data_IF_972392494215
#
_entry.id   IF_972392494215
#
_cell.length_a   1.000
_cell.length_b   1.000
_cell.length_c   1.000
_cell.angle_alpha   90.00
_cell.angle_beta   90.00
_cell.angle_gamma   90.00
#
_symmetry.space_group_name_H-M   'P 1'
#
loop_
_entity.id
_entity.type
_entity.pdbx_description
1 polymer ?
#
# COMPACT_ATOMS: atom_id res chain seq x y z
N UNK A 1 -18.52 -63.64 -56.96
CA UNK A 1 -18.09 -64.25 -55.81
C UNK A 1 -17.62 -63.12 -55.12
N UNK A 2 -18.40 -62.69 -53.90
CA UNK A 2 -17.96 -62.20 -52.62
C UNK A 2 -17.69 -60.79 -52.31
N UNK A 3 -18.88 -60.20 -51.80
CA UNK A 3 -19.49 -58.48 -51.21
C UNK A 3 -18.18 -58.75 -49.59
N UNK A 4 -17.63 -57.74 -49.54
CA UNK A 4 -17.30 -57.33 -47.99
C UNK A 4 -16.69 -56.19 -48.03
N UNK A 5 -17.58 -54.88 -48.09
CA UNK A 5 -17.94 -54.39 -46.77
C UNK A 5 -16.82 -53.57 -46.12
N UNK A 6 -16.67 -52.87 -45.23
CA UNK A 6 -16.12 -52.18 -43.71
C UNK A 6 -15.21 -50.91 -44.17
N UNK A 7 -15.91 -49.59 -44.09
CA UNK A 7 -16.56 -48.81 -43.16
C UNK A 7 -15.30 -48.51 -42.39
N UNK A 8 -14.89 -47.39 -42.63
CA UNK A 8 -14.77 -46.14 -41.31
C UNK A 8 -14.60 -44.76 -41.71
N UNK A 9 -15.75 -43.87 -41.69
CA UNK A 9 -15.76 -42.41 -42.09
C UNK A 9 -15.18 -42.04 -40.74
N UNK A 10 -13.99 -41.05 -41.21
CA UNK A 10 -12.99 -39.44 -40.07
C UNK A 10 -14.02 -38.40 -40.24
N UNK A 11 -15.14 -38.60 -39.79
CA UNK A 11 -15.66 -36.94 -39.39
C UNK A 11 -14.78 -36.32 -38.23
N UNK A 12 -13.93 -35.10 -39.43
CA UNK A 12 -13.46 -34.26 -38.37
C UNK A 12 -14.29 -32.79 -37.88
N UNK A 13 -14.87 -33.46 -36.86
CA UNK A 13 -16.03 -32.06 -36.33
C UNK A 13 -14.26 -31.15 -35.48
N UNK A 14 -15.08 -29.76 -36.01
CA UNK A 14 -14.60 -28.74 -35.65
C UNK A 14 -15.31 -28.35 -34.87
N UNK A 15 -15.00 -28.45 -33.54
CA UNK A 15 -15.43 -28.02 -32.45
C UNK A 15 -14.89 -27.02 -31.64
N UNK A 16 -15.50 -25.73 -32.75
CA UNK A 16 -15.41 -24.36 -31.82
C UNK A 16 -15.25 -24.08 -30.27
N UNK A 17 -14.36 -24.16 -29.48
CA UNK A 17 -13.73 -23.73 -28.04
C UNK A 17 -14.01 -22.40 -27.94
N UNK A 18 -15.31 -21.94 -27.80
CA UNK A 18 -15.17 -20.54 -27.18
C UNK A 18 -14.83 -21.00 -25.72
N UNK A 19 -13.78 -20.40 -25.51
CA UNK A 19 -13.43 -19.98 -24.29
C UNK A 19 -14.12 -18.95 -23.38
N UNK A 20 -15.10 -19.02 -23.14
CA UNK A 20 -15.30 -17.81 -22.28
C UNK A 20 -14.73 -17.52 -21.20
N UNK A 21 -14.35 -16.06 -21.34
CA UNK A 21 -13.68 -15.81 -19.88
C UNK A 21 -14.75 -14.93 -19.04
N UNK A 22 -14.96 -16.08 -18.27
CA UNK A 22 -15.46 -15.77 -16.96
C UNK A 22 -14.25 -14.59 -16.51
N UNK A 23 -15.04 -13.89 -15.80
CA UNK A 23 -14.44 -12.39 -15.34
C UNK A 23 -14.35 -13.19 -13.63
N UNK A 24 -12.85 -13.81 -13.15
CA UNK A 24 -12.71 -14.05 -11.99
C UNK A 24 -13.48 -13.24 -10.80
N UNK A 25 -14.45 -14.06 -10.23
CA UNK A 25 -14.20 -12.88 -9.31
C UNK A 25 -13.29 -12.35 -7.99
N UNK A 26 -13.27 -11.56 -8.19
CA UNK A 26 -12.06 -10.83 -6.96
C UNK A 26 -12.59 -11.64 -5.47
N UNK A 27 -11.47 -12.70 -5.43
CA UNK A 27 -12.25 -12.99 -4.33
C UNK A 27 -11.15 -12.57 -3.30
N UNK A 28 -11.87 -11.72 -2.22
CA UNK A 28 -11.26 -10.97 -1.31
C UNK A 28 -9.98 -11.58 -0.30
N UNK A 29 -8.72 -10.84 -0.69
CA UNK A 29 -7.50 -10.95 -0.14
C UNK A 29 -7.78 -11.03 1.58
N UNK A 30 -7.88 -11.94 2.30
CA UNK A 30 -8.11 -11.34 3.54
C UNK A 30 -6.93 -10.60 4.20
N UNK A 31 -6.95 -9.78 4.81
CA UNK A 31 -6.14 -8.36 5.82
C UNK A 31 -4.96 -9.53 6.08
N UNK A 32 -5.10 -10.71 6.36
CA UNK A 32 -3.59 -12.03 6.82
C UNK A 32 -2.77 -12.07 5.44
N UNK A 33 -3.01 -11.48 4.19
CA UNK A 33 -2.48 -11.72 3.27
C UNK A 33 -1.49 -10.53 2.97
N UNK A 34 -2.41 -9.50 3.69
CA UNK A 34 -1.81 -8.27 2.66
C UNK A 34 -0.28 -7.99 3.33
N UNK A 35 0.58 -7.58 2.33
CA UNK A 35 1.97 -7.45 2.78
C UNK A 35 2.90 -9.21 3.83
N UNK A 36 2.24 -9.71 3.38
CA UNK A 36 2.42 -11.07 3.72
C UNK A 36 3.43 -11.70 3.00
N UNK A 37 4.58 -12.01 3.23
CA UNK A 37 6.01 -12.32 2.00
C UNK A 37 6.45 -10.63 1.38
N UNK A 38 5.93 -9.60 1.49
CA UNK A 38 6.62 -8.38 1.33
C UNK A 38 8.06 -8.03 1.42
N UNK A 39 9.32 -7.44 0.30
CA UNK A 39 10.65 -7.49 1.12
C UNK A 39 10.22 -6.20 0.17
N UNK A 40 10.89 -4.98 0.70
CA UNK A 40 11.01 -3.80 0.92
C UNK A 40 11.89 -3.80 -0.43
N UNK A 41 11.58 -3.00 -1.24
CA UNK A 41 12.80 -2.60 -2.91
C UNK A 41 13.89 -1.66 -1.85
N UNK A 42 13.66 -1.02 -0.87
CA UNK A 42 14.75 0.09 -0.42
C UNK A 42 15.84 -0.63 0.52
N UNK A 43 16.33 0.18 0.42
CA UNK A 43 17.50 -0.11 1.48
C UNK A 43 17.57 1.43 2.48
N UNK A 44 17.19 0.79 3.84
CA UNK A 44 16.74 1.92 4.27
C UNK A 44 18.03 2.57 4.90
N UNK A 45 19.14 1.92 4.74
CA UNK A 45 20.63 3.10 5.05
C UNK A 45 20.47 4.09 4.40
N UNK A 46 20.46 3.61 2.52
CA UNK A 46 20.16 4.63 2.08
C UNK A 46 19.16 5.92 2.03
N UNK A 47 17.88 4.98 2.38
CA UNK A 47 16.94 5.92 2.92
C UNK A 47 16.92 7.34 4.31
N UNK A 48 17.61 6.40 5.05
CA UNK A 48 18.06 7.34 5.89
C UNK A 48 19.42 8.01 6.40
N UNK A 49 20.26 8.04 5.07
CA UNK A 49 21.42 8.96 4.43
C UNK A 49 20.63 10.17 3.68
N UNK A 50 19.62 9.77 3.11
CA UNK A 50 18.83 10.69 2.25
C UNK A 50 18.18 11.50 3.00
N UNK A 51 17.45 11.35 4.26
CA UNK A 51 16.72 11.88 4.94
C UNK A 51 17.18 12.89 5.52
N UNK A 52 19.00 12.23 6.29
CA UNK A 52 20.01 13.05 7.45
C UNK A 52 20.18 14.01 6.14
N UNK A 53 20.48 14.25 5.26
CA UNK A 53 20.92 15.17 4.01
C UNK A 53 19.80 16.11 3.71
N UNK A 54 18.39 15.74 3.74
CA UNK A 54 17.37 16.24 3.51
C UNK A 54 17.22 16.37 1.88
N UNK A 55 17.61 14.99 1.79
CA UNK A 55 17.42 15.26 -0.37
C UNK A 55 15.79 14.76 -0.58
N UNK A 56 15.23 15.17 -0.18
CA UNK A 56 14.02 14.93 -0.69
C UNK A 56 13.35 14.85 -2.51
N UNK A 57 14.26 15.37 -3.30
CA UNK A 57 13.99 14.87 -4.30
C UNK A 57 14.26 13.52 -4.77
N UNK A 58 15.64 13.04 -4.24
CA UNK A 58 15.92 11.67 -4.65
C UNK A 58 14.88 10.73 -3.66
N UNK A 59 14.56 10.77 -2.48
CA UNK A 59 13.69 10.14 -1.66
C UNK A 59 12.54 10.64 -2.30
N UNK A 60 11.69 11.16 -2.79
CA UNK A 60 10.86 11.20 -3.87
C UNK A 60 10.72 10.43 -5.41
N UNK A 61 11.97 10.37 -6.12
CA UNK A 61 12.68 9.70 -7.15
C UNK A 61 12.37 8.06 -6.65
N UNK A 62 13.08 8.06 -5.62
CA UNK A 62 12.97 6.78 -4.97
C UNK A 62 11.77 5.90 -4.86
N UNK A 63 11.06 6.29 -4.25
CA UNK A 63 9.55 6.32 -3.85
C UNK A 63 8.87 6.06 -5.29
N UNK A 64 8.90 6.97 -5.79
CA UNK A 64 8.13 7.24 -7.49
C UNK A 64 7.27 5.93 -7.90
N UNK A 65 8.07 4.70 -7.84
CA UNK A 65 7.32 3.45 -8.34
C UNK A 65 5.96 3.09 -7.40
N UNK A 66 6.11 3.27 -6.29
CA UNK A 66 4.75 3.15 -5.82
C UNK A 66 3.30 3.90 -6.41
N UNK A 67 3.51 4.66 -6.68
CA UNK A 67 2.42 6.30 -7.09
C UNK A 67 2.62 6.57 -8.55
N UNK A 68 3.55 5.97 -9.53
CA UNK A 68 4.08 5.64 -10.74
C UNK A 68 2.96 4.75 -11.77
N UNK A 69 2.74 3.90 -11.33
CA UNK A 69 2.17 2.38 -11.58
C UNK A 69 0.93 2.39 -10.30
N UNK A 70 0.04 2.78 -10.28
CA UNK A 70 -0.88 2.92 -8.96
C UNK A 70 -1.38 1.49 -9.39
N UNK A 71 -1.59 0.37 -8.63
CA UNK A 71 -3.02 -0.41 -8.60
C UNK A 71 -4.04 -0.24 -8.68
N UNK A 72 -4.74 -0.80 -8.91
CA UNK A 72 -6.35 -0.51 -9.16
C UNK A 72 -6.93 -0.64 -7.74
N UNK A 73 -6.28 -1.24 -6.65
CA UNK A 73 -6.74 -1.59 -5.34
C UNK A 73 -5.90 -0.78 -4.02
N UNK A 74 -4.58 -0.17 -4.68
CA UNK A 74 -3.93 0.29 -3.81
C UNK A 74 -3.42 2.06 -4.24
N UNK A 75 -4.06 2.95 -3.53
CA UNK A 75 -3.70 4.55 -4.62
C UNK A 75 -3.22 5.41 -3.25
N UNK A 76 -2.60 6.26 -3.39
CA UNK A 76 -2.24 7.57 -2.46
C UNK A 76 -2.85 8.28 -2.77
N UNK A 77 -3.95 9.36 -2.05
CA UNK A 77 -4.17 10.64 -2.06
C UNK A 77 -3.80 11.22 -0.89
N UNK A 78 -3.04 12.64 -1.68
CA UNK A 78 -2.34 13.82 -0.70
C UNK A 78 -3.31 14.73 0.13
N UNK A 79 -3.44 14.88 1.00
CA UNK A 79 -3.93 15.82 1.53
C UNK A 79 -3.43 17.41 2.60
N UNK A 80 -2.40 17.23 2.26
CA UNK A 80 -1.21 18.36 2.86
C UNK A 80 -1.89 19.67 2.50
N UNK A 81 -1.81 20.02 3.72
CA UNK A 81 -2.05 21.85 3.59
C UNK A 81 -0.67 22.16 4.69
N UNK A 82 -1.44 23.52 5.22
CA UNK A 82 -0.25 24.34 6.08
C UNK A 82 -0.38 23.88 7.56
N UNK A 83 -1.38 22.64 7.55
CA UNK A 83 -1.21 22.41 8.95
C UNK A 83 -1.45 20.66 9.01
N UNK A 84 -0.77 20.18 7.86
CA UNK A 84 0.26 18.84 7.79
C UNK A 84 1.38 19.18 9.05
N UNK A 85 1.56 17.84 9.77
CA UNK A 85 2.69 18.36 10.31
C UNK A 85 4.31 18.12 9.21
N UNK A 86 5.46 18.40 9.58
CA UNK A 86 6.70 18.46 9.47
C UNK A 86 7.18 17.26 8.59
N UNK A 87 7.51 17.21 7.52
CA UNK A 87 7.82 16.11 6.97
C UNK A 87 8.95 15.20 7.62
N UNK A 88 9.94 15.74 7.89
CA UNK A 88 11.06 15.21 9.39
C UNK A 88 9.91 14.51 10.39
N UNK A 89 9.49 15.08 10.54
CA UNK A 89 8.60 14.15 12.09
C UNK A 89 7.75 13.28 11.44
N UNK A 90 7.22 13.24 10.19
CA UNK A 90 7.00 11.87 9.86
C UNK A 90 7.37 11.32 9.09
N UNK A 91 8.62 11.39 8.99
CA UNK A 91 9.60 10.23 8.95
C UNK A 91 10.20 9.53 9.80
N UNK A 92 10.24 10.32 11.39
CA UNK A 92 10.68 9.73 12.47
C UNK A 92 9.71 9.24 12.75
N UNK A 93 8.18 9.51 12.73
CA UNK A 93 7.20 8.46 13.13
C UNK A 93 6.94 7.51 12.56
N UNK A 94 7.34 7.33 11.03
CA UNK A 94 6.97 6.15 10.47
C UNK A 94 8.44 4.90 11.18
N UNK A 95 9.65 5.75 11.18
CA UNK A 95 10.98 4.85 11.54
C UNK A 95 10.43 4.33 12.86
N UNK A 96 9.87 4.89 13.76
CA UNK A 96 9.64 4.25 15.08
C UNK A 96 8.63 3.33 15.31
N UNK A 97 7.93 2.77 13.82
CA UNK A 97 7.48 1.74 13.86
C UNK A 97 8.44 0.29 13.93
N UNK A 98 9.81 0.34 13.50
CA UNK A 98 10.41 -0.52 13.70
C UNK A 98 11.36 -0.51 14.94
N UNK A 99 11.34 0.03 15.24
CA UNK A 99 11.88 0.32 17.34
C UNK A 99 11.37 -0.36 18.24
N UNK A 100 9.86 -0.61 17.73
CA UNK A 100 8.67 -0.63 18.49
C UNK A 100 8.52 -2.16 19.27
N UNK A 101 9.05 -2.88 18.40
CA UNK A 101 9.12 -4.48 18.10
C UNK A 101 7.92 -5.01 17.96
N UNK A 102 7.09 -4.42 17.51
CA UNK A 102 5.93 -4.68 17.08
C UNK A 102 5.85 -5.21 15.38
N UNK A 103 5.58 -6.88 15.42
CA UNK A 103 5.48 -7.05 14.05
C UNK A 103 4.65 -6.99 12.88
N UNK A 104 3.15 -6.72 14.06
CA UNK A 104 1.96 -6.64 13.29
C UNK A 104 1.26 -4.47 13.52
N UNK A 105 1.12 -4.26 12.43
CA UNK A 105 0.19 -3.15 12.71
C UNK A 105 -1.22 -2.98 12.83
N UNK A 106 -2.01 -2.82 13.82
CA UNK A 106 -3.63 -3.43 13.71
C UNK A 106 -4.33 -2.20 14.17
N UNK A 107 -5.61 -2.41 13.50
CA UNK A 107 -6.54 -1.62 13.74
C UNK A 107 -7.41 -2.01 14.92
N UNK A 108 -7.30 -1.64 16.14
CA UNK A 108 -7.79 -1.65 17.66
C UNK A 108 -8.44 -0.74 17.89
N UNK A 109 -9.02 0.48 17.19
CA UNK A 109 -10.30 0.89 17.71
C UNK A 109 -11.58 0.43 17.04
N UNK A 110 -12.27 0.33 17.27
CA UNK A 110 -13.45 -0.43 17.45
C UNK A 110 -14.97 0.25 17.18
N UNK A 111 -14.74 1.72 17.42
CA UNK A 111 -15.52 2.85 16.85
C UNK A 111 -15.32 2.98 15.38
N UNK A 112 -16.42 2.57 14.67
CA UNK A 112 -16.07 3.08 12.88
C UNK A 112 -16.67 4.89 13.10
N UNK A 113 -15.73 5.41 12.13
CA UNK A 113 -14.97 5.38 11.31
C UNK A 113 -13.50 5.50 12.28
N UNK A 114 -12.94 5.20 13.07
CA UNK A 114 -11.61 5.81 13.74
C UNK A 114 -10.64 4.78 13.70
N UNK A 115 -9.58 5.84 13.37
CA UNK A 115 -8.18 4.85 12.84
C UNK A 115 -7.65 4.72 13.98
N UNK A 116 -6.63 3.69 14.40
CA UNK A 116 -5.90 2.95 15.42
C UNK A 116 -4.60 4.14 14.89
N UNK A 117 -4.53 4.80 16.26
CA UNK A 117 -3.11 5.34 16.15
C UNK A 117 -1.87 3.97 16.15
N UNK A 118 -0.76 4.05 15.32
CA UNK A 118 0.06 3.29 15.26
C UNK A 118 1.42 3.84 15.75
N UNK A 119 2.00 5.09 15.91
CA UNK A 119 2.82 5.72 16.50
C UNK A 119 2.94 7.56 16.13
N UNK A 120 3.28 7.60 16.82
CA UNK A 120 3.94 9.45 16.81
C UNK A 120 4.80 10.04 17.25
N UNK A 121 5.37 11.10 16.44
CA UNK A 121 6.74 11.58 16.41
C UNK A 121 6.23 13.02 16.53
N UNK A 122 6.77 14.63 17.09
CA UNK A 122 6.47 15.77 17.38
C UNK A 122 4.98 15.94 16.39
N UNK A 123 4.37 16.65 15.87
CA UNK A 123 3.61 16.57 15.32
C UNK A 123 2.40 15.59 14.65
N UNK A 124 3.56 14.68 13.84
CA UNK A 124 3.06 13.48 12.67
C UNK A 124 2.87 12.20 13.17
N UNK A 125 1.40 11.84 12.88
CA UNK A 125 0.65 10.46 13.20
C UNK A 125 0.51 9.23 12.49
N UNK A 126 0.84 8.15 12.87
CA UNK A 126 0.60 7.71 11.62
C UNK A 126 -0.37 6.23 12.17
N UNK A 127 -1.49 6.14 11.00
CA UNK A 127 -2.44 5.36 11.12
C UNK A 127 -2.98 4.20 10.55
N UNK A 128 -3.73 3.56 10.98
CA UNK A 128 -4.59 3.13 10.29
C UNK A 128 -5.97 2.54 10.26
N UNK A 129 -7.10 3.16 9.37
CA UNK A 129 -8.46 2.74 9.61
C UNK A 129 -8.83 1.71 8.78
N UNK A 130 -9.81 0.89 9.15
CA UNK A 130 -10.16 -0.48 8.46
C UNK A 130 -11.00 -1.27 9.30
N UNK A 131 -11.19 -2.54 9.18
CA UNK A 131 -11.61 -3.31 10.32
C UNK A 131 -11.14 -3.40 11.59
N UNK A 132 -11.78 -3.54 12.76
CA UNK A 132 -11.68 -4.07 13.71
C UNK A 132 -10.87 -5.00 13.58
N UNK A 133 -9.61 -5.23 14.87
CA UNK A 133 -8.38 -6.16 14.10
C UNK A 133 -8.27 -6.48 13.27
N UNK A 134 -8.15 -5.83 12.01
CA UNK A 134 -7.17 -6.01 10.94
C UNK A 134 -6.15 -5.90 11.50
N UNK A 135 -4.74 -6.72 10.76
CA UNK A 135 -3.69 -6.48 11.22
C UNK A 135 -2.68 -6.57 9.83
N UNK A 136 -1.77 -5.26 9.75
CA UNK A 136 -0.83 -5.85 8.77
C UNK A 136 0.77 -5.71 8.80
N UNK A 137 1.81 -6.20 8.39
CA UNK A 137 2.97 -6.35 8.66
C UNK A 137 3.55 -4.55 8.67
N UNK A 138 3.90 -4.18 10.42
CA UNK A 138 4.52 -3.19 10.31
C UNK A 138 5.48 -2.62 9.67
N UNK A 139 6.63 -3.28 9.47
CA UNK A 139 7.83 -3.56 8.48
C UNK A 139 8.05 -4.59 7.13
N UNK A 140 8.63 -4.51 6.43
CA UNK A 140 8.33 -2.70 5.22
C UNK A 140 6.74 -2.56 5.09
N UNK A 141 6.11 -3.12 5.30
CA UNK A 141 4.74 -3.20 4.28
C UNK A 141 4.07 -1.85 4.81
N UNK A 142 3.53 -1.78 5.97
CA UNK A 142 3.26 -0.33 6.42
C UNK A 142 4.07 0.91 5.93
N UNK A 143 5.11 0.53 6.85
CA UNK A 143 6.45 1.52 6.57
C UNK A 143 6.75 2.48 5.21
N UNK A 144 6.51 0.99 4.51
CA UNK A 144 6.86 1.53 2.88
C UNK A 144 5.90 2.46 2.54
N UNK A 145 4.87 2.00 3.14
CA UNK A 145 3.28 2.85 2.19
C UNK A 145 3.15 4.37 2.96
N UNK A 146 3.30 4.45 3.73
CA UNK A 146 3.59 5.55 4.92
C UNK A 146 4.26 6.62 4.32
N UNK A 147 5.81 5.88 3.82
CA UNK A 147 7.01 6.67 3.89
C UNK A 147 6.55 7.32 2.28
N UNK A 148 5.73 6.76 1.43
CA UNK A 148 5.42 6.87 0.34
C UNK A 148 4.50 8.23 0.40
N UNK A 149 3.41 7.95 1.31
CA UNK A 149 2.66 9.34 1.65
C UNK A 149 3.65 10.53 2.09
N UNK A 150 4.48 10.40 2.85
CA UNK A 150 5.37 11.49 3.31
C UNK A 150 6.04 12.07 1.94
N UNK A 151 7.03 11.34 1.39
CA UNK A 151 7.83 11.80 0.16
C UNK A 151 6.66 12.39 -0.99
N UNK A 152 5.64 11.47 -1.65
CA UNK A 152 4.70 11.84 -2.29
C UNK A 152 4.27 13.17 -2.44
N UNK A 153 4.16 13.06 -1.31
CA UNK A 153 2.66 14.63 -0.46
C UNK A 153 3.79 16.01 0.00
N UNK A 154 4.82 15.72 0.46
CA UNK A 154 5.99 16.45 0.75
C UNK A 154 5.73 17.62 -0.15
N UNK A 155 5.38 18.88 0.23
CA UNK A 155 5.33 19.89 -0.46
C UNK A 155 5.50 21.39 0.73
N UNK A 156 6.83 22.34 0.18
CA UNK A 156 7.09 22.95 0.85
C UNK A 156 5.78 24.07 0.67
N UNK A 157 6.40 25.11 2.89
CA UNK A 157 5.12 25.90 2.92
C UNK A 157 6.53 27.10 2.42
N UNK A 158 5.58 28.37 2.74
CA UNK A 158 6.16 29.29 2.23
C UNK A 158 6.80 30.15 3.75
N UNK A 159 7.08 29.25 4.62
CA UNK A 159 7.84 29.09 5.36
C UNK A 159 9.16 28.17 5.17
N UNK A 160 9.01 27.73 3.94
CA UNK A 160 10.66 27.35 4.07
C UNK A 160 10.53 25.79 3.88
N UNK A 161 9.07 25.28 4.79
CA UNK A 161 9.28 23.86 5.94
C UNK A 161 8.57 23.05 4.83
N UNK A 162 9.43 21.74 4.72
CA UNK A 162 8.38 20.67 3.85
C UNK A 162 7.67 20.70 5.05
N UNK A 163 5.93 20.23 4.61
CA UNK A 163 4.97 19.55 5.63
C UNK A 163 4.19 18.17 4.45
N UNK A 164 3.81 17.23 5.00
CA UNK A 164 3.57 16.17 4.06
C UNK A 164 2.20 15.96 4.99
N UNK A 165 1.11 14.54 4.09
CA UNK A 165 -0.19 14.53 4.78
C UNK A 165 -0.97 13.91 4.07
N UNK A 166 -1.61 13.00 4.54
CA UNK A 166 -2.75 12.43 3.29
C UNK A 166 -3.31 10.83 3.94
N UNK A 167 -3.55 9.79 2.54
CA UNK A 167 -4.17 8.15 2.80
C UNK A 167 -3.25 7.98 1.86
N UNK A 168 -3.09 6.31 2.52
CA UNK A 168 -2.98 5.37 1.50
C UNK A 168 -4.24 4.39 1.30
N UNK A 169 -4.69 3.97 0.38
CA UNK A 169 -6.05 3.24 0.21
C UNK A 169 -5.68 2.29 -0.29
N UNK A 170 -6.27 0.78 1.03
CA UNK A 170 -5.91 -0.58 1.06
C UNK A 170 -7.30 -0.98 0.38
N UNK A 171 -7.51 -0.57 -0.72
CA UNK A 171 -9.53 -1.10 -0.66
C UNK A 171 -9.39 -2.57 -0.72
N UNK A 172 -8.02 -3.39 -1.37
CA UNK A 172 -8.02 -4.64 -1.24
C UNK A 172 -8.03 -5.54 0.48
N UNK A 173 -7.70 -4.35 1.21
CA UNK A 173 -8.15 -4.89 2.54
C UNK A 173 -9.33 -4.69 3.39
N UNK A 174 -10.65 -4.25 1.82
CA UNK A 174 -11.99 -4.20 2.61
C UNK A 174 -12.21 -2.75 2.14
N UNK A 175 -13.71 -2.32 2.43
CA UNK A 175 -13.90 -0.77 2.06
C UNK A 175 -13.67 0.08 2.92
N UNK A 176 -12.95 1.10 2.60
CA UNK A 176 -12.40 2.03 3.20
C UNK A 176 -10.80 2.17 4.37
N UNK A 177 -10.91 0.85 4.22
CA UNK A 177 -9.60 0.31 4.33
C UNK A 177 -7.79 1.35 4.14
N UNK A 178 -7.45 2.21 5.31
CA UNK A 178 -6.27 2.88 4.47
C UNK A 178 -5.37 3.23 5.69
N UNK A 179 -3.73 3.79 5.47
CA UNK A 179 -2.89 4.05 5.94
C UNK A 179 -3.31 5.18 6.20
N UNK A 180 -3.08 6.71 7.35
CA UNK A 180 -3.19 7.74 7.02
C UNK A 180 -1.78 8.46 8.01
N UNK A 181 -1.26 9.35 7.37
CA UNK A 181 -0.48 10.46 7.76
C UNK A 181 -1.21 11.67 8.65
N UNK A 182 -1.33 11.91 9.48
CA UNK A 182 -1.58 13.31 9.92
C UNK A 182 -1.45 13.86 11.23
N UNK A 183 -1.31 15.39 11.27
CA UNK A 183 -1.04 16.03 12.28
C UNK A 183 -1.85 16.11 13.74
N UNK A 184 -1.16 15.62 14.84
CA UNK A 184 -1.14 15.09 16.15
C UNK A 184 -2.38 15.99 16.73
#
# INVERSE_FOLDING_TARGET
>A
MQLKLLLITVLLSLAATLVRAIPSPLTPTSLEVLGEGYVSPFDYDVVNALMAAHNYEALKEMYSQFWNNPTAAEYLVCETSQASPLTDDAYRAVDNLNRRGSDSCCQLNAQQPQCSNLTTHGEASAGFCGAYKACLPCSPFVKDRIMSIAYACARQGADGLFRSGGKWMLDVAGPGARLILYHS
#
